data_IF_449695832632
#
_entry.id   IF_449695832632
#
_cell.length_a   1.000
_cell.length_b   1.000
_cell.length_c   1.000
_cell.angle_alpha   90.00
_cell.angle_beta   90.00
_cell.angle_gamma   90.00
#
_symmetry.space_group_name_H-M   'P 1'
#
loop_
_entity.id
_entity.type
_entity.pdbx_description
1 polymer ?
#
# COMPACT_ATOMS: atom_id res chain seq x y z
N UNK A 1 -18.86 3.10 -3.59
CA UNK A 1 -17.54 2.88 -2.56
C UNK A 1 -16.36 3.62 -3.21
N UNK A 2 -15.48 3.80 -1.46
CA UNK A 2 -14.84 4.87 -1.89
C UNK A 2 -13.45 3.66 -1.80
N UNK A 3 -12.25 3.92 -2.38
CA UNK A 3 -11.07 3.60 -2.59
C UNK A 3 -9.81 5.07 -1.45
N UNK A 4 -9.34 3.79 -0.63
CA UNK A 4 -8.63 3.74 0.25
C UNK A 4 -7.25 3.54 0.24
N UNK A 5 -6.27 4.77 -0.39
CA UNK A 5 -4.67 3.82 -0.46
C UNK A 5 -3.93 3.87 0.81
N UNK A 6 -3.45 2.32 1.00
CA UNK A 6 -3.32 1.85 2.55
C UNK A 6 -1.34 1.88 2.28
N UNK A 7 -0.12 3.06 3.14
CA UNK A 7 0.81 2.98 2.55
C UNK A 7 1.50 2.15 3.91
N UNK A 8 2.46 1.30 3.73
CA UNK A 8 2.80 0.34 4.91
C UNK A 8 4.56 0.08 4.88
N UNK A 9 4.65 -0.06 6.02
CA UNK A 9 6.32 -0.63 5.68
C UNK A 9 6.91 0.47 6.06
N UNK A 10 8.44 1.09 4.79
CA UNK A 10 9.02 2.09 5.00
C UNK A 10 10.47 1.62 5.62
N UNK A 11 11.37 2.83 5.57
CA UNK A 11 12.87 2.77 5.95
C UNK A 11 13.19 2.28 7.38
N UNK A 12 12.32 2.93 8.07
CA UNK A 12 12.72 2.93 9.35
C UNK A 12 12.39 1.80 10.41
N UNK A 13 13.17 2.26 11.32
CA UNK A 13 12.95 0.79 12.46
C UNK A 13 12.07 0.44 12.98
N UNK A 14 10.82 1.18 12.63
CA UNK A 14 9.84 0.74 13.08
C UNK A 14 8.75 -0.26 12.13
N UNK A 15 9.29 -0.98 11.09
CA UNK A 15 9.18 -1.41 9.71
C UNK A 15 7.73 -2.14 10.11
N UNK A 16 8.58 -3.48 11.13
CA UNK A 16 7.83 -4.48 11.59
C UNK A 16 6.58 -4.02 11.99
N UNK A 17 6.48 -3.29 13.11
CA UNK A 17 5.39 -2.93 13.62
C UNK A 17 4.61 -1.64 12.61
N UNK A 18 4.93 -1.28 11.59
CA UNK A 18 4.23 -0.76 10.20
C UNK A 18 3.27 -1.84 9.57
N UNK A 19 4.15 -3.33 9.18
CA UNK A 19 3.39 -3.84 9.06
C UNK A 19 2.38 -4.54 9.76
N UNK A 20 2.47 -4.60 11.02
CA UNK A 20 1.49 -5.51 11.80
C UNK A 20 0.39 -4.48 12.22
N UNK A 21 0.44 -3.20 12.01
CA UNK A 21 -0.64 -2.38 12.07
C UNK A 21 -1.44 -2.24 10.76
N UNK A 22 -0.77 -2.51 9.89
CA UNK A 22 -1.36 -2.92 8.55
C UNK A 22 -2.34 -3.85 8.45
N UNK A 23 -1.94 -5.03 8.31
CA UNK A 23 -2.63 -6.11 8.74
C UNK A 23 -3.87 -6.20 9.44
N UNK A 24 -3.63 -5.52 10.97
CA UNK A 24 -5.03 -5.52 12.05
C UNK A 24 -5.71 -4.19 11.15
N UNK A 25 -5.46 -2.86 10.49
CA UNK A 25 -6.38 -1.58 9.89
C UNK A 25 -7.12 -2.98 9.06
N UNK A 26 -6.43 -3.40 7.82
CA UNK A 26 -6.70 -3.95 6.62
C UNK A 26 -7.70 -5.14 6.95
N UNK A 27 -7.83 -6.38 8.15
CA UNK A 27 -8.39 -7.42 8.23
C UNK A 27 -9.99 -6.90 8.55
N UNK A 28 -9.79 -5.33 9.66
CA UNK A 28 -10.77 -5.08 10.48
C UNK A 28 -11.27 -4.29 9.57
N UNK A 29 -11.38 -3.84 8.20
CA UNK A 29 -11.80 -2.91 7.09
C UNK A 29 -13.35 -3.21 6.15
N UNK A 30 -14.28 -2.51 6.28
CA UNK A 30 -15.28 -2.56 6.05
C UNK A 30 -15.53 -2.35 4.64
N UNK A 31 -15.35 -3.55 3.75
CA UNK A 31 -15.17 -3.59 2.47
C UNK A 31 -16.69 -3.31 1.86
N UNK A 32 -17.73 -3.43 2.43
CA UNK A 32 -19.06 -2.59 1.67
C UNK A 32 -19.09 -1.06 1.73
N UNK A 33 -17.93 -0.62 1.91
CA UNK A 33 -17.86 0.93 1.72
C UNK A 33 -16.73 1.39 1.59
N UNK A 34 -15.46 0.38 1.58
CA UNK A 34 -14.22 1.10 1.51
C UNK A 34 -13.71 -0.29 0.43
N UNK A 35 -12.45 0.43 -0.31
CA UNK A 35 -11.93 -0.89 -1.53
C UNK A 35 -10.27 -0.13 -0.78
N UNK A 36 -9.34 -1.47 -0.33
CA UNK A 36 -8.48 -0.70 -0.12
C UNK A 36 -7.34 -0.90 -1.14
N UNK A 37 -6.45 0.37 -1.78
CA UNK A 37 -5.29 0.18 -2.59
C UNK A 37 -4.52 0.27 -1.84
N UNK A 38 -3.21 -1.17 -1.74
CA UNK A 38 -2.30 -1.51 -0.91
C UNK A 38 -1.01 -1.25 -1.58
N UNK A 39 -0.14 -0.64 -0.60
CA UNK A 39 1.30 -0.04 -1.53
C UNK A 39 2.20 -0.42 0.13
N UNK A 40 2.88 -1.00 -0.09
CA UNK A 40 4.09 -1.51 0.82
C UNK A 40 5.37 -0.89 -0.09
N UNK A 41 6.41 -0.16 1.17
CA UNK A 41 7.21 0.25 0.97
C UNK A 41 8.40 -0.98 1.62
N UNK A 42 9.23 -0.67 0.85
CA UNK A 42 10.43 -2.04 1.42
C UNK A 42 11.22 -1.23 2.66
N UNK A 43 11.85 -2.26 3.31
CA UNK A 43 12.93 -1.17 3.72
C UNK A 43 14.00 -0.86 2.95
N UNK A 44 14.38 -1.05 1.44
CA UNK A 44 15.30 -0.24 0.86
C UNK A 44 14.38 1.17 0.59
N UNK A 45 13.52 1.34 0.77
CA UNK A 45 12.64 2.37 0.24
C UNK A 45 11.97 2.16 -0.69
N UNK A 46 11.84 0.75 -1.91
CA UNK A 46 10.75 0.43 -2.79
C UNK A 46 9.36 0.75 -2.73
N UNK A 47 8.74 1.90 -3.32
CA UNK A 47 7.07 1.68 -3.59
C UNK A 47 6.72 0.07 -4.49
N UNK A 48 6.34 -0.51 -3.91
CA UNK A 48 5.53 -1.65 -4.18
C UNK A 48 3.71 -1.85 -4.05
N UNK A 49 3.07 -1.72 -5.92
CA UNK A 49 2.04 -1.99 -5.22
C UNK A 49 1.92 -3.57 -4.75
N UNK A 50 0.68 -3.56 -3.73
CA UNK A 50 0.42 -5.42 -3.69
C UNK A 50 -0.93 -5.57 -3.68
N UNK A 51 -0.95 -6.79 -4.57
CA UNK A 51 -2.23 -7.22 -4.37
C UNK A 51 -2.76 -8.71 -4.10
N UNK A 52 -1.62 -9.07 -3.21
CA UNK A 52 -2.18 -10.39 -2.12
C UNK A 52 -2.72 -10.42 -1.11
N UNK A 53 -2.64 -11.55 -0.29
CA UNK A 53 -3.73 -11.65 0.81
C UNK A 53 -3.42 -10.74 2.07
N UNK A 54 -3.82 -10.29 2.41
CA UNK A 54 -3.62 -9.70 3.84
C UNK A 54 -2.89 -10.21 5.04
N UNK A 55 -3.33 -11.02 4.91
CA UNK A 55 -2.34 -11.98 5.91
C UNK A 55 -0.63 -12.44 5.81
N UNK A 56 -0.28 -11.74 4.92
CA UNK A 56 1.19 -12.21 4.11
C UNK A 56 1.87 -10.82 5.15
N UNK A 57 1.21 -9.56 4.88
CA UNK A 57 1.26 -8.45 5.25
C UNK A 57 2.57 -8.31 7.02
N UNK A 58 1.73 -9.11 8.07
CA UNK A 58 1.85 -8.87 9.05
C UNK A 58 3.52 -9.97 9.19
N UNK A 59 3.34 -11.01 8.30
CA UNK A 59 4.08 -11.87 7.88
C UNK A 59 5.28 -11.46 7.05
N UNK A 60 5.38 -10.11 7.11
CA UNK A 60 6.72 -9.99 5.66
C UNK A 60 6.87 -10.79 4.92
N UNK A 61 6.09 -11.66 3.60
CA UNK A 61 5.84 -12.30 3.10
C UNK A 61 5.11 -11.51 2.28
N UNK A 62 4.94 -10.65 1.92
CA UNK A 62 3.94 -9.57 1.15
C UNK A 62 4.80 -9.24 -0.27
N UNK A 63 6.38 -9.59 -0.11
CA UNK A 63 7.20 -8.60 -1.29
C UNK A 63 7.55 -10.03 -1.82
N UNK A 64 6.81 -11.29 -1.68
CA UNK A 64 7.52 -12.28 -2.22
C UNK A 64 6.38 -12.81 -3.57
N UNK A 65 5.23 -12.26 -4.50
CA UNK A 65 4.63 -12.49 -4.90
C UNK A 65 3.65 -11.26 -5.15
N UNK A 66 3.08 -11.11 -6.03
CA UNK A 66 2.20 -9.88 -6.31
C UNK A 66 1.93 -8.25 -6.10
N UNK A 67 3.30 -7.86 -6.19
CA UNK A 67 4.10 -6.96 -6.32
C UNK A 67 4.38 -6.50 -7.65
N UNK A 68 3.98 -5.20 -8.09
CA UNK A 68 4.40 -4.28 -8.52
C UNK A 68 5.07 -2.85 -8.84
N UNK A 69 6.54 -2.39 -9.11
CA UNK A 69 6.54 -0.86 -8.73
C UNK A 69 5.89 -0.05 -9.43
N UNK A 70 5.58 0.88 -8.01
CA UNK A 70 4.66 2.44 -8.49
C UNK A 70 5.28 3.40 -8.05
N UNK A 71 4.64 4.47 -8.26
CA UNK A 71 4.67 6.03 -7.49
C UNK A 71 3.48 6.48 -7.67
N UNK A 72 3.57 7.61 -7.42
CA UNK A 72 2.50 8.49 -6.70
C UNK A 72 2.63 9.28 -8.10
N UNK A 73 1.22 10.00 -8.18
CA UNK A 73 1.58 10.91 -9.57
C UNK A 73 1.44 12.38 -8.79
N UNK A 74 2.43 13.18 -9.03
CA UNK A 74 2.73 14.31 -8.20
C UNK A 74 2.69 15.48 -9.15
N UNK A 75 1.43 15.49 -9.26
CA UNK A 75 0.91 17.30 -9.62
C UNK A 75 -1.10 17.34 -8.88
N UNK A 76 -0.93 18.88 -8.86
CA UNK A 76 -1.93 19.50 -8.45
C UNK A 76 -3.58 18.34 -8.33
N UNK A 77 -4.15 18.02 -7.54
CA UNK A 77 -5.10 17.69 -7.88
C UNK A 77 -5.38 16.09 -8.01
N UNK A 78 -3.90 15.25 -8.35
CA UNK A 78 -3.77 14.06 -8.76
C UNK A 78 -4.36 13.38 -7.60
N UNK A 79 -4.80 11.81 -7.52
CA UNK A 79 -5.01 11.07 -6.28
C UNK A 79 -5.23 9.76 -7.26
N UNK A 80 -3.61 9.34 -7.46
CA UNK A 80 -3.23 8.53 -9.04
C UNK A 80 -2.06 8.04 -8.00
N UNK A 81 -1.92 6.21 -8.18
CA UNK A 81 -0.83 5.43 -8.15
C UNK A 81 -0.46 5.18 -9.90
N UNK A 82 0.05 5.59 -9.85
CA UNK A 82 1.02 4.91 -11.15
C UNK A 82 2.06 3.85 -11.28
N UNK A 83 1.44 2.73 -11.71
CA UNK A 83 2.11 1.34 -11.69
C UNK A 83 3.27 1.16 -13.01
N UNK A 84 4.98 1.08 -12.70
CA UNK A 84 6.02 0.65 -12.98
C UNK A 84 5.72 -0.61 -13.95
N UNK A 85 5.12 -0.96 -14.53
CA UNK A 85 5.10 -2.35 -14.97
C UNK A 85 5.17 -2.46 -16.87
N UNK A 86 6.01 -1.06 -17.37
CA UNK A 86 5.12 -1.13 -18.54
C UNK A 86 4.21 -0.62 -19.27
N UNK A 87 3.37 -0.60 -18.66
CA UNK A 87 2.20 -0.90 -19.05
C UNK A 87 1.40 0.93 -18.76
N UNK A 88 2.16 1.73 -18.29
CA UNK A 88 1.27 3.21 -17.88
C UNK A 88 -0.27 2.93 -17.19
N UNK A 89 -0.05 2.27 -16.40
CA UNK A 89 -1.78 2.01 -15.64
C UNK A 89 -1.62 2.55 -14.39
N UNK A 90 -2.66 3.07 -14.17
CA UNK A 90 -2.96 4.26 -13.06
C UNK A 90 -4.00 3.75 -12.04
N UNK A 91 -4.00 3.77 -11.18
CA UNK A 91 -4.88 3.32 -10.40
C UNK A 91 -5.35 4.81 -9.32
N UNK A 92 -6.62 4.79 -9.30
CA UNK A 92 -6.97 6.53 -8.40
C UNK A 92 -7.23 5.79 -6.99
N UNK A 93 -7.46 6.63 -6.13
CA UNK A 93 -7.57 7.06 -4.97
C UNK A 93 -8.71 8.05 -4.29
N UNK A 94 -9.21 7.75 -3.28
CA UNK A 94 -10.36 9.09 -2.54
C UNK A 94 -9.19 9.39 -1.43
N UNK A 95 -8.96 8.90 -0.79
CA UNK A 95 -8.35 8.85 0.57
C UNK A 95 -7.07 8.26 0.59
N UNK A 96 -6.13 8.90 1.27
CA UNK A 96 -4.97 8.25 1.93
C UNK A 96 -4.54 7.79 3.36
N UNK A 97 -4.30 6.42 3.90
CA UNK A 97 -4.61 6.34 5.29
C UNK A 97 -3.00 5.79 5.12
N UNK A 98 -1.91 6.95 5.86
CA UNK A 98 -0.75 5.49 5.85
C UNK A 98 -0.55 5.28 7.37
N UNK A 99 -0.23 4.03 7.28
CA UNK A 99 0.67 3.18 8.53
C UNK A 99 1.48 3.02 8.69
N UNK A 100 2.47 3.99 9.03
CA UNK A 100 3.57 3.98 9.27
C UNK A 100 4.37 4.51 10.47
N UNK A 101 5.32 4.22 10.83
CA UNK A 101 5.88 4.49 12.38
C UNK A 101 7.05 5.13 12.39
N UNK A 102 7.47 6.15 12.66
CA UNK A 102 8.81 6.42 13.02
C UNK A 102 9.11 7.74 11.75
#
# INVERSE_FOLDING_TARGET
>A
MKTILFLFGGVSSEYAVSLESAQAVLTHLDQSKFRPLMVGITKGGQWLHYTGAVDAIGADRWQNADCVPCTLVLHRGARQLLLLDGTGATRSFDAAFPVMHG
#
